data_IF_591311855575
#
_entry.id   IF_591311855575
#
_cell.length_a   1.000
_cell.length_b   1.000
_cell.length_c   1.000
_cell.angle_alpha   90.00
_cell.angle_beta   90.00
_cell.angle_gamma   90.00
#
_symmetry.space_group_name_H-M   'P 1'
#
loop_
_entity.id
_entity.type
_entity.pdbx_description
1 polymer ?
2 polymer ?
3 non-polymer ?
4 water ?
#
loop_
_entity_poly.entity_id
_entity_poly.type
_entity_poly.pdbx_seq_one_letter_code
_entity_poly.pdbx_strand_id
2 'polydeoxyribonucleotide' '(DT)(DT)(DT)(DT)(DT)(DT)' ?
#
# COMPACT_ATOMS: atom_id res chain seq x y z
N UNK A 6 -9.43 10.35 -14.36
CA UNK A 6 -10.51 9.72 -13.61
C UNK A 6 -9.99 9.11 -12.31
N UNK A 7 -8.76 8.60 -12.36
CA UNK A 7 -8.12 8.01 -11.19
C UNK A 7 -6.63 7.83 -11.45
N UNK A 8 -5.78 8.24 -10.51
CA UNK A 8 -4.34 8.10 -10.63
C UNK A 8 -3.75 7.58 -9.33
N UNK A 9 -2.58 6.96 -9.43
CA UNK A 9 -1.88 6.47 -8.24
C UNK A 9 -0.38 6.60 -8.45
N UNK A 10 0.32 6.74 -7.33
CA UNK A 10 1.78 6.78 -7.36
C UNK A 10 2.30 6.21 -6.06
N UNK A 11 3.19 5.21 -6.15
CA UNK A 11 3.87 4.72 -4.96
C UNK A 11 4.95 5.73 -4.60
N UNK A 12 4.76 6.45 -3.50
CA UNK A 12 5.71 7.49 -3.14
C UNK A 12 6.86 6.91 -2.32
N UNK A 13 6.59 5.86 -1.54
CA UNK A 13 7.62 5.22 -0.74
C UNK A 13 7.24 3.77 -0.51
N UNK A 14 8.19 2.85 -0.71
CA UNK A 14 7.98 1.44 -0.41
C UNK A 14 8.45 1.16 1.01
N UNK A 15 7.56 0.61 1.85
CA UNK A 15 7.93 0.34 3.23
C UNK A 15 8.27 -1.12 3.49
N UNK A 16 7.44 -2.06 3.04
CA UNK A 16 7.64 -3.45 3.44
C UNK A 16 6.94 -4.36 2.44
N UNK A 17 7.59 -5.47 2.08
CA UNK A 17 6.95 -6.53 1.31
C UNK A 17 6.61 -7.65 2.27
N UNK A 18 5.37 -8.13 2.23
CA UNK A 18 4.89 -9.16 3.15
C UNK A 18 4.97 -10.56 2.57
N UNK A 19 4.82 -10.71 1.26
CA UNK A 19 4.85 -12.02 0.62
C UNK A 19 4.86 -11.80 -0.89
N UNK A 20 5.19 -12.87 -1.61
CA UNK A 20 5.20 -12.85 -3.06
C UNK A 20 4.68 -14.20 -3.53
N UNK A 21 3.94 -14.21 -4.63
CA UNK A 21 3.33 -15.45 -5.09
C UNK A 21 4.01 -15.96 -6.36
N UNK A 22 3.50 -17.09 -6.87
CA UNK A 22 4.15 -17.78 -7.98
C UNK A 22 4.18 -16.93 -9.24
N UNK A 23 3.24 -16.00 -9.38
CA UNK A 23 3.18 -15.12 -10.54
C UNK A 23 3.97 -13.84 -10.34
N UNK A 24 4.70 -13.72 -9.24
CA UNK A 24 5.53 -12.56 -9.00
C UNK A 24 4.81 -11.39 -8.36
N UNK A 25 3.53 -11.53 -8.07
CA UNK A 25 2.80 -10.45 -7.40
C UNK A 25 3.16 -10.41 -5.93
N UNK A 26 3.25 -9.20 -5.37
CA UNK A 26 3.68 -9.01 -4.00
C UNK A 26 2.58 -8.31 -3.20
N UNK A 27 2.43 -8.71 -1.94
CA UNK A 27 1.66 -7.93 -0.97
C UNK A 27 2.61 -6.97 -0.28
N UNK A 28 2.32 -5.67 -0.36
CA UNK A 28 3.23 -4.64 0.13
C UNK A 28 2.50 -3.65 1.02
N UNK A 29 3.26 -3.04 1.93
CA UNK A 29 2.84 -1.84 2.65
C UNK A 29 3.62 -0.69 2.06
N UNK A 30 2.92 0.27 1.47
CA UNK A 30 3.55 1.41 0.81
C UNK A 30 2.89 2.69 1.27
N UNK A 31 3.52 3.82 0.96
CA UNK A 31 2.85 5.12 1.03
C UNK A 31 2.46 5.47 -0.40
N UNK A 32 1.16 5.60 -0.65
CA UNK A 32 0.65 5.75 -2.01
C UNK A 32 -0.19 7.02 -2.09
N UNK A 33 0.05 7.83 -3.12
CA UNK A 33 -0.79 8.99 -3.38
C UNK A 33 -1.86 8.63 -4.40
N UNK A 34 -3.13 8.82 -4.03
CA UNK A 34 -4.25 8.57 -4.93
C UNK A 34 -4.85 9.89 -5.37
N UNK A 35 -5.00 10.07 -6.68
CA UNK A 35 -5.59 11.29 -7.25
C UNK A 35 -4.89 12.54 -6.72
N UNK A 36 -3.57 12.46 -6.58
CA UNK A 36 -2.75 13.56 -6.14
C UNK A 36 -2.87 13.93 -4.68
N UNK A 37 -3.60 13.15 -3.89
CA UNK A 37 -3.72 13.45 -2.48
C UNK A 37 -2.41 13.13 -1.76
N UNK A 38 -2.18 13.70 -0.58
CA UNK A 38 -1.00 13.31 0.19
C UNK A 38 -0.97 11.81 0.40
N UNK A 39 0.22 11.23 0.30
CA UNK A 39 0.35 9.78 0.37
C UNK A 39 -0.15 9.24 1.70
N UNK A 40 -0.82 8.10 1.65
CA UNK A 40 -1.31 7.42 2.83
C UNK A 40 -0.75 6.00 2.84
N UNK A 41 -0.85 5.35 3.99
CA UNK A 41 -0.48 3.94 4.07
C UNK A 41 -1.41 3.12 3.19
N UNK A 42 -0.85 2.11 2.53
CA UNK A 42 -1.62 1.31 1.59
C UNK A 42 -1.08 -0.10 1.66
N UNK A 43 -1.97 -1.06 1.95
CA UNK A 43 -1.62 -2.48 2.07
C UNK A 43 -2.32 -3.20 0.93
N UNK A 44 -1.55 -3.76 0.00
CA UNK A 44 -2.13 -4.07 -1.29
C UNK A 44 -1.23 -5.03 -2.06
N UNK A 45 -1.85 -5.82 -2.94
CA UNK A 45 -1.10 -6.63 -3.89
C UNK A 45 -0.69 -5.83 -5.12
N UNK A 46 0.50 -6.12 -5.64
CA UNK A 46 1.08 -5.41 -6.78
C UNK A 46 1.66 -6.37 -7.79
N UNK A 47 1.57 -6.01 -9.07
CA UNK A 47 2.21 -6.79 -10.12
C UNK A 47 3.73 -6.62 -10.06
N UNK A 48 4.48 -7.50 -10.73
CA UNK A 48 5.94 -7.41 -10.65
C UNK A 48 6.52 -6.04 -10.97
N UNK A 49 6.00 -5.34 -11.97
CA UNK A 49 6.52 -4.01 -12.29
C UNK A 49 5.70 -2.90 -11.65
N UNK A 50 4.79 -3.25 -10.74
CA UNK A 50 3.97 -2.29 -9.99
C UNK A 50 3.07 -1.44 -10.88
N UNK A 51 2.81 -1.86 -12.12
CA UNK A 51 1.88 -1.12 -12.98
C UNK A 51 0.46 -1.65 -12.90
N UNK A 52 0.24 -2.76 -12.20
CA UNK A 52 -1.11 -3.23 -11.92
C UNK A 52 -1.24 -3.40 -10.42
N UNK A 53 -2.36 -2.97 -9.87
CA UNK A 53 -2.63 -3.16 -8.45
C UNK A 53 -3.79 -4.12 -8.27
N UNK A 54 -3.74 -4.87 -7.17
CA UNK A 54 -4.80 -5.75 -6.79
C UNK A 54 -5.61 -5.18 -5.64
N UNK A 55 -6.29 -6.07 -4.95
CA UNK A 55 -7.14 -5.68 -3.84
C UNK A 55 -6.29 -5.25 -2.65
N UNK A 56 -6.79 -4.27 -1.91
CA UNK A 56 -6.09 -3.84 -0.72
C UNK A 56 -6.87 -2.76 0.00
N UNK A 57 -6.24 -2.19 1.02
CA UNK A 57 -6.87 -1.17 1.84
C UNK A 57 -5.92 0.01 2.00
N UNK A 58 -6.49 1.21 2.00
CA UNK A 58 -5.75 2.43 2.30
C UNK A 58 -6.12 2.87 3.71
N UNK A 59 -5.11 3.26 4.49
CA UNK A 59 -5.31 3.70 5.86
C UNK A 59 -4.71 5.08 6.06
N UNK A 60 -5.45 5.94 6.73
CA UNK A 60 -4.88 7.21 7.15
C UNK A 60 -3.78 6.97 8.18
N UNK A 61 -2.95 8.00 8.39
CA UNK A 61 -1.90 7.88 9.40
C UNK A 61 -2.49 7.53 10.76
N UNK A 62 -3.61 8.16 11.12
CA UNK A 62 -4.27 7.88 12.39
C UNK A 62 -4.78 6.45 12.45
N UNK A 63 -5.33 5.95 11.34
CA UNK A 63 -5.82 4.58 11.32
C UNK A 63 -4.67 3.59 11.43
N UNK A 64 -3.58 3.84 10.70
CA UNK A 64 -2.44 2.95 10.77
C UNK A 64 -1.80 2.96 12.16
N UNK A 65 -1.70 4.13 12.78
CA UNK A 65 -1.13 4.20 14.12
C UNK A 65 -2.02 3.51 15.15
N UNK A 66 -3.34 3.65 15.00
CA UNK A 66 -4.27 2.93 15.87
C UNK A 66 -4.03 1.43 15.79
N UNK A 67 -3.79 0.92 14.58
CA UNK A 67 -3.53 -0.51 14.39
C UNK A 67 -2.22 -0.94 15.05
N UNK A 68 -1.15 -0.16 14.87
CA UNK A 68 0.14 -0.58 15.40
C UNK A 68 0.13 -0.56 16.93
N UNK A 69 -0.41 0.51 17.51
CA UNK A 69 -0.50 0.58 18.97
C UNK A 69 -1.32 -0.57 19.54
N UNK A 70 -2.29 -1.07 18.78
CA UNK A 70 -3.21 -2.07 19.32
C UNK A 70 -2.55 -3.43 19.45
N UNK A 71 -1.83 -3.87 18.41
CA UNK A 71 -1.30 -5.23 18.39
C UNK A 71 0.14 -5.32 18.88
N UNK A 72 0.78 -4.20 19.20
CA UNK A 72 2.10 -4.21 19.82
C UNK A 72 2.28 -2.98 20.70
X LIG C 1 8.37 12.76 -2.84
X LIG C 1 8.05 11.64 -2.07
X LIG C 1 6.98 12.01 -1.04
X LIG C 1 6.49 10.83 -0.48
X LIG C 1 5.14 10.01 1.31
X LIG C 1 6.34 10.86 0.91
X LIG C 1 4.58 10.49 2.50
X LIG C 1 2.93 12.19 2.12
X LIG C 1 4.36 11.88 2.54
X LIG C 1 2.94 12.93 0.93
X LIG C 1 3.56 15.15 0.28
X LIG C 1 2.61 14.28 1.11
X LIG C 1 4.57 15.67 1.10
X LIG C 1 6.46 16.18 -0.27
X LIG C 1 5.28 16.73 0.52
X LIG C 1 7.16 15.23 0.49
X LIG D 1 -4.39 -2.00 -11.61
X LIG D 1 -4.44 -1.40 -13.91
X LIG D 1 -4.09 -0.96 -12.49
X LIG D 1 -4.04 -0.40 -14.81
X LIG D 1 -2.63 -1.83 -16.13
X LIG D 1 -3.83 -0.89 -16.11
X LIG D 1 -1.60 -1.32 -16.94
#
# INVERSE_FOLDING_TARGET
MKKMAEFTFEIEEHLLTLSENEKGWTKEINRVSFNGAPAKFDIRAWSPDHTKMGKGITLSNEEFQTMVDAFKGNLEHHHHHH
1PE OH2 C12 C22 OH3 C13 C23 OH4 C14 C24 OH5 C15 C25 OH6 C16 C26 OH7
1PE OH4 C14 C24 OH5 C15 C25 OH6
#
